data_IF_640986808383
#
_entry.id   IF_640986808383
#
_cell.length_a   1.000
_cell.length_b   1.000
_cell.length_c   1.000
_cell.angle_alpha   90.00
_cell.angle_beta   90.00
_cell.angle_gamma   90.00
#
_symmetry.space_group_name_H-M   'P 1'
#
loop_
_entity.id
_entity.type
_entity.pdbx_description
1 polymer ?
#
# COMPACT_ATOMS: atom_id res chain seq x y z
N UNK A 1 -9.47 13.21 32.53
CA UNK A 1 -10.77 12.84 31.05
C UNK A 1 -10.83 11.33 31.03
N UNK A 2 -11.92 11.00 30.85
CA UNK A 2 -11.83 9.45 30.90
C UNK A 2 -12.65 9.86 28.86
N UNK A 3 -12.15 8.91 28.58
CA UNK A 3 -12.30 8.27 26.96
C UNK A 3 -13.07 7.18 26.75
N UNK A 4 -14.26 6.87 26.42
CA UNK A 4 -15.25 5.74 26.27
C UNK A 4 -15.34 6.05 24.80
N UNK A 5 -14.73 4.90 23.97
CA UNK A 5 -14.92 4.20 22.59
C UNK A 5 -15.47 3.37 21.57
N UNK A 6 -15.89 2.83 20.95
CA UNK A 6 -15.56 1.43 20.36
C UNK A 6 -15.62 1.45 18.71
N UNK A 7 -14.73 0.74 18.38
CA UNK A 7 -14.83 0.52 16.45
C UNK A 7 -16.10 -1.04 16.16
N UNK A 8 -16.36 -0.15 15.11
CA UNK A 8 -17.44 -1.52 14.38
C UNK A 8 -17.38 -1.22 12.82
N UNK A 9 -16.63 -2.45 12.64
CA UNK A 9 -16.00 -2.35 11.26
C UNK A 9 -16.59 -4.15 10.26
N UNK A 10 -18.08 -4.35 10.22
CA UNK A 10 -18.78 -5.26 9.83
C UNK A 10 -17.77 -5.82 8.51
N UNK A 11 -17.03 -5.43 7.68
CA UNK A 11 -16.40 -5.66 6.75
C UNK A 11 -15.59 -7.10 6.91
N UNK A 12 -14.97 -6.11 8.15
CA UNK A 12 -13.62 -7.27 8.40
C UNK A 12 -14.21 -7.85 9.71
N UNK A 13 -15.73 -7.72 10.27
CA UNK A 13 -16.08 -8.96 11.55
C UNK A 13 -15.75 -8.06 12.54
N UNK A 14 -15.01 -6.68 12.73
CA UNK A 14 -14.33 -6.74 14.06
C UNK A 14 -15.22 -5.45 14.85
N UNK A 15 -15.73 -6.05 16.02
CA UNK A 15 -16.66 -5.45 16.56
C UNK A 15 -15.65 -5.65 18.06
N UNK A 16 -15.04 -4.34 18.65
CA UNK A 16 -14.58 -3.84 19.96
C UNK A 16 -14.94 -3.10 20.55
N UNK A 17 -14.69 -3.34 21.68
CA UNK A 17 -14.93 -1.93 23.00
C UNK A 17 -13.38 -1.20 23.30
N UNK A 18 -13.04 -0.06 23.61
CA UNK A 18 -12.17 0.46 24.05
C UNK A 18 -11.37 -0.05 25.25
N UNK A 19 -12.68 -1.17 26.18
CA UNK A 19 -12.04 -2.43 27.23
C UNK A 19 -11.14 -3.50 26.74
N UNK A 20 -11.64 -3.63 25.61
CA UNK A 20 -11.09 -5.06 24.93
C UNK A 20 -10.07 -4.53 24.39
N UNK A 21 -9.22 -3.40 23.92
CA UNK A 21 -8.19 -3.07 23.06
C UNK A 21 -7.01 -2.29 23.98
N UNK A 22 -5.99 -2.26 23.20
CA UNK A 22 -4.99 -1.78 24.02
C UNK A 22 -4.75 -0.31 23.64
N UNK A 23 -4.65 0.76 24.33
CA UNK A 23 -4.77 2.24 23.87
C UNK A 23 -3.01 2.71 24.37
N UNK A 24 -2.85 3.62 23.54
CA UNK A 24 -1.44 4.43 23.40
C UNK A 24 -1.64 5.96 22.98
N UNK A 25 -1.19 7.15 24.65
CA UNK A 25 -1.13 8.66 24.18
C UNK A 25 0.02 8.36 23.38
N UNK A 26 -0.09 9.11 22.23
CA UNK A 26 0.66 9.17 21.31
C UNK A 26 1.74 11.27 21.94
N UNK A 27 2.64 10.99 22.09
CA UNK A 27 3.61 12.74 22.44
C UNK A 27 4.82 12.31 21.04
N UNK A 28 4.05 13.73 20.66
CA UNK A 28 4.78 13.59 18.94
C UNK A 28 5.52 14.64 18.69
N UNK A 29 5.90 15.21 19.49
CA UNK A 29 6.77 16.64 19.71
C UNK A 29 8.32 16.87 20.34
N UNK A 30 8.68 17.42 20.34
CA UNK A 30 10.45 17.54 20.75
C UNK A 30 10.11 18.79 21.69
N UNK A 31 9.54 19.22 21.71
CA UNK A 31 9.26 20.31 23.33
C UNK A 31 9.60 20.16 24.58
N UNK A 32 10.50 20.84 24.88
CA UNK A 32 10.90 20.21 26.35
C UNK A 32 9.85 20.08 27.17
N UNK A 33 8.45 20.46 27.53
CA UNK A 33 7.50 19.74 27.73
C UNK A 33 7.01 18.59 27.70
N UNK A 34 7.15 18.24 26.21
CA UNK A 34 7.12 16.60 25.71
C UNK A 34 7.94 15.81 26.51
N UNK A 35 9.56 16.12 25.80
CA UNK A 35 10.67 15.26 26.54
C UNK A 35 10.17 14.79 28.20
N UNK A 36 9.98 16.09 28.99
CA UNK A 36 9.51 15.96 30.50
C UNK A 36 8.42 14.91 30.80
N UNK A 37 7.35 15.33 30.03
CA UNK A 37 6.45 13.86 29.92
C UNK A 37 6.70 12.44 29.72
N UNK A 38 7.37 11.88 29.13
CA UNK A 38 8.28 11.11 28.29
C UNK A 38 9.18 10.55 29.91
N UNK A 39 10.26 11.36 30.08
CA UNK A 39 11.30 10.95 31.22
C UNK A 39 10.34 10.67 32.69
N UNK A 40 9.36 11.45 32.84
CA UNK A 40 8.20 11.50 33.87
C UNK A 40 7.32 10.27 34.05
N UNK A 41 7.45 9.36 33.22
CA UNK A 41 6.31 8.45 32.38
C UNK A 41 6.89 7.15 32.48
N UNK A 42 7.52 6.69 33.69
CA UNK A 42 8.16 4.66 33.51
C UNK A 42 7.24 3.92 32.86
N UNK A 43 6.23 3.92 32.15
CA UNK A 43 5.43 3.41 31.12
C UNK A 43 5.58 3.67 29.88
N UNK A 44 6.56 5.05 29.31
CA UNK A 44 6.45 5.64 28.37
C UNK A 44 7.41 4.13 27.37
N UNK A 45 6.83 4.15 26.32
CA UNK A 45 7.09 3.28 24.81
C UNK A 45 7.93 4.28 24.06
N UNK A 46 8.83 3.58 22.89
CA UNK A 46 9.15 4.04 21.87
C UNK A 46 8.32 3.84 20.76
N UNK A 47 7.60 2.55 21.20
CA UNK A 47 6.53 2.13 19.98
C UNK A 47 5.27 1.75 20.45
N UNK A 48 3.81 1.82 19.99
CA UNK A 48 2.82 0.89 20.54
C UNK A 48 2.92 -0.33 20.83
N UNK A 49 3.49 -0.83 19.96
CA UNK A 49 3.54 -2.66 19.72
C UNK A 49 5.05 -2.99 19.61
N UNK A 50 5.77 -3.54 20.34
CA UNK A 50 6.95 -4.30 20.22
C UNK A 50 7.87 -3.10 20.78
N UNK A 51 7.32 -1.64 22.09
CA UNK A 51 8.83 -0.93 21.97
C UNK A 51 9.14 -1.30 23.38
N UNK A 52 10.57 -0.02 22.80
CA UNK A 52 11.11 0.31 24.01
C UNK A 52 10.58 1.17 24.88
N UNK A 53 11.09 0.98 26.46
CA UNK A 53 11.18 2.23 27.48
C UNK A 53 11.95 3.04 27.03
N UNK A 54 11.36 4.03 26.90
CA UNK A 54 11.94 5.42 25.96
C UNK A 54 12.16 6.68 26.84
N UNK A 55 12.49 7.41 27.21
CA UNK A 55 12.36 9.00 28.24
C UNK A 55 12.51 10.25 27.39
N UNK A 56 12.38 9.74 25.83
CA UNK A 56 13.01 10.40 24.76
C UNK A 56 11.52 10.73 23.36
N UNK A 57 11.21 11.97 23.39
CA UNK A 57 10.28 11.74 22.59
C UNK A 57 10.73 11.71 21.01
N UNK A 58 9.86 11.08 20.35
CA UNK A 58 8.41 10.72 20.16
C UNK A 58 8.21 9.48 21.40
N UNK A 59 7.48 9.38 22.07
CA UNK A 59 6.69 8.23 22.64
C UNK A 59 5.41 8.04 23.14
N UNK A 60 5.11 7.00 23.26
CA UNK A 60 3.99 6.23 23.96
C UNK A 60 3.49 5.65 25.17
N UNK A 61 2.69 6.63 25.89
CA UNK A 61 2.43 6.50 26.90
C UNK A 61 1.11 5.32 27.05
N UNK A 62 0.86 4.94 28.46
CA UNK A 62 -0.11 3.91 28.85
C UNK A 62 -1.38 4.86 29.71
N UNK A 63 -2.45 4.64 29.41
CA UNK A 63 -3.23 5.27 29.65
C UNK A 63 -3.24 5.10 30.92
N UNK A 64 -4.05 5.48 32.16
CA UNK A 64 -4.51 5.08 33.22
C UNK A 64 -5.93 4.09 33.17
N UNK A 65 -6.05 3.25 34.00
CA UNK A 65 -7.69 2.20 33.76
C UNK A 65 -8.17 2.38 34.81
N UNK A 66 -9.23 2.65 34.81
CA UNK A 66 -10.40 2.44 35.57
C UNK A 66 -10.94 1.09 35.98
N UNK A 67 -11.60 1.14 37.40
CA UNK A 67 -12.20 -0.58 38.05
C UNK A 67 -12.58 -1.07 36.59
N UNK A 68 -13.35 -0.31 35.61
CA UNK A 68 -14.32 -1.29 34.57
C UNK A 68 -13.40 -0.95 33.23
N UNK A 69 -11.68 -1.06 33.42
CA UNK A 69 -11.10 -0.99 32.38
C UNK A 69 -11.35 0.30 31.15
N UNK A 70 -11.71 1.36 31.87
CA UNK A 70 -11.86 2.64 30.67
C UNK A 70 -10.70 3.30 30.98
N UNK A 71 -10.22 3.84 29.96
CA UNK A 71 -8.93 5.01 29.68
C UNK A 71 -9.67 6.23 30.07
N UNK A 72 -8.42 7.03 30.77
CA UNK A 72 -8.53 7.88 31.55
C UNK A 72 -6.48 8.55 31.54
N UNK A 73 -6.92 9.59 31.34
CA UNK A 73 -5.58 10.95 31.38
C UNK A 73 -5.60 11.80 32.61
N UNK A 74 -4.96 12.20 32.85
CA UNK A 74 -5.08 13.87 33.49
C UNK A 74 -4.87 14.86 32.42
N UNK A 75 -5.78 15.95 32.86
CA UNK A 75 -5.48 17.19 32.17
C UNK A 75 -4.34 17.71 31.54
N UNK A 76 -3.48 17.50 32.95
CA UNK A 76 -2.23 17.94 32.98
C UNK A 76 -1.32 17.07 31.64
N UNK A 77 -1.41 15.51 31.96
CA UNK A 77 -0.71 14.96 30.55
C UNK A 77 -1.21 14.79 29.33
N UNK A 78 -2.92 15.31 28.91
CA UNK A 78 -2.83 16.13 27.69
C UNK A 78 -2.51 17.01 27.51
N UNK A 79 -2.25 17.92 27.96
CA UNK A 79 -2.02 19.19 27.69
C UNK A 79 -0.55 19.17 27.39
N UNK A 80 0.28 18.48 28.11
CA UNK A 80 1.51 18.28 27.82
C UNK A 80 2.29 17.17 27.25
N UNK A 81 1.20 16.38 26.68
CA UNK A 81 1.47 15.47 25.30
C UNK A 81 1.15 16.62 24.01
N UNK A 82 0.55 17.52 24.34
CA UNK A 82 0.28 18.66 22.90
C UNK A 82 1.38 19.56 22.64
N UNK A 83 2.08 19.38 23.88
CA UNK A 83 3.43 20.39 24.11
C UNK A 83 2.67 22.24 24.35
N UNK A 84 1.48 21.96 24.71
CA UNK A 84 1.07 23.28 24.97
C UNK A 84 1.33 24.20 26.75
N UNK A 85 1.50 25.13 27.14
CA UNK A 85 1.32 25.23 28.78
C UNK A 85 0.06 26.41 28.76
N UNK A 86 -0.53 26.39 29.39
CA UNK A 86 -1.70 27.60 29.97
C UNK A 86 -1.52 28.50 30.21
N UNK A 87 -0.11 28.96 30.11
CA UNK A 87 0.45 30.24 31.02
C UNK A 87 1.37 30.93 30.05
N UNK A 88 1.76 29.94 28.48
CA UNK A 88 2.18 30.47 27.90
C UNK A 88 0.79 31.53 26.75
N UNK A 89 1.80 32.54 25.88
CA UNK A 89 1.35 33.76 25.24
C UNK A 89 0.28 32.62 23.77
N UNK A 90 -0.54 32.95 23.59
CA UNK A 90 -1.36 32.50 22.92
C UNK A 90 -1.47 33.85 21.39
N UNK A 91 -2.02 33.44 20.18
CA UNK A 91 -1.98 33.99 18.94
C UNK A 91 -2.13 36.10 19.40
N UNK A 92 -3.46 36.10 20.38
CA UNK A 92 -3.65 37.53 20.54
C UNK A 92 -2.58 38.13 21.70
N UNK A 93 -1.43 37.36 22.08
CA UNK A 93 -0.63 37.80 23.21
C UNK A 93 -1.82 37.43 24.54
N UNK A 94 -2.64 36.80 24.82
CA UNK A 94 -2.73 36.65 26.26
C UNK A 94 -3.00 35.35 26.48
N UNK A 95 -2.47 34.65 27.44
CA UNK A 95 -2.52 33.29 27.78
C UNK A 95 -3.37 32.93 27.31
N UNK A 96 -3.17 31.35 27.00
CA UNK A 96 -3.88 30.01 26.60
C UNK A 96 -5.29 29.73 27.24
N UNK A 97 -4.44 29.85 28.63
CA UNK A 97 -5.68 29.94 29.80
C UNK A 97 -6.98 31.10 30.38
N UNK A 98 -6.61 32.48 29.50
CA UNK A 98 -7.76 33.46 29.08
C UNK A 98 -8.16 33.29 27.95
N UNK A 99 -7.56 32.61 26.86
CA UNK A 99 -8.27 32.77 25.54
C UNK A 99 -9.07 31.15 25.57
N UNK A 100 -8.78 30.45 26.01
CA UNK A 100 -9.36 28.48 25.78
C UNK A 100 -8.68 28.11 24.82
N UNK A 101 -8.42 26.98 24.13
CA UNK A 101 -7.86 25.88 23.55
C UNK A 101 -8.98 25.17 22.80
N UNK A 102 -8.70 25.27 21.64
CA UNK A 102 -9.44 23.97 20.62
C UNK A 102 -8.36 22.75 20.63
N UNK A 103 -8.64 21.55 20.49
CA UNK A 103 -7.71 20.64 20.14
C UNK A 103 -8.60 19.49 19.66
N UNK A 104 -7.41 18.89 18.41
CA UNK A 104 -8.15 17.72 17.96
C UNK A 104 -7.87 16.08 18.60
N UNK A 105 -8.71 15.40 18.83
CA UNK A 105 -8.18 14.25 19.38
C UNK A 105 -8.46 13.34 18.41
N UNK A 106 -7.31 12.90 17.86
CA UNK A 106 -7.89 12.14 16.25
C UNK A 106 -7.36 10.18 17.68
N UNK A 107 -8.47 9.25 17.28
CA UNK A 107 -8.16 8.13 17.69
C UNK A 107 -7.64 7.03 16.18
N UNK A 108 -6.33 6.49 16.44
CA UNK A 108 -5.97 5.89 15.47
C UNK A 108 -6.32 4.44 15.87
N UNK A 109 -7.20 3.42 15.14
CA UNK A 109 -7.20 2.20 15.00
C UNK A 109 -6.33 1.48 14.83
N UNK A 110 -5.67 0.71 14.80
CA UNK A 110 -4.58 -0.35 14.12
C UNK A 110 -4.59 -1.89 14.43
N UNK A 111 -5.18 -2.71 13.52
CA UNK A 111 -4.65 -4.08 13.20
C UNK A 111 -3.26 -4.90 13.45
N UNK A 112 -2.85 -3.96 12.46
CA UNK A 112 -1.10 -4.44 11.75
C UNK A 112 -0.61 -3.52 12.23
N UNK A 113 1.06 -4.30 12.14
CA UNK A 113 1.87 -3.68 12.28
C UNK A 113 3.48 -4.25 10.87
N UNK A 114 3.84 -2.65 10.59
CA UNK A 114 5.05 -3.06 9.74
C UNK A 114 5.28 -4.17 9.94
N UNK A 115 5.79 -4.86 8.87
CA UNK A 115 6.89 -6.34 8.65
C UNK A 115 6.44 -7.18 9.50
N UNK A 116 5.29 -7.07 10.53
CA UNK A 116 4.55 -8.51 11.29
C UNK A 116 3.01 -8.74 10.59
N UNK A 117 2.29 -8.36 10.09
CA UNK A 117 0.76 -8.54 9.58
C UNK A 117 0.61 -8.14 10.32
N UNK A 118 -0.74 -8.66 10.33
CA UNK A 118 -2.01 -8.74 11.36
C UNK A 118 -1.47 -9.49 12.92
N UNK A 119 -1.64 -8.27 13.84
CA UNK A 119 -1.14 -9.17 15.19
C UNK A 119 -2.26 -9.38 15.85
N UNK A 120 -1.95 -10.78 15.97
CA UNK A 120 -2.60 -12.05 16.51
C UNK A 120 -1.90 -11.59 18.23
N UNK A 121 -3.01 -11.84 19.09
CA UNK A 121 -2.82 -12.00 20.81
C UNK A 121 -2.09 -13.47 20.97
N UNK A 122 -1.35 -13.66 21.78
CA UNK A 122 -0.92 -14.53 22.45
C UNK A 122 -1.98 -15.56 23.20
N UNK A 123 -2.94 -14.96 22.99
CA UNK A 123 -4.45 -15.96 23.95
C UNK A 123 -5.29 -15.95 22.65
N UNK A 124 -5.12 -15.91 21.08
CA UNK A 124 -5.75 -16.58 20.40
C UNK A 124 -7.09 -15.68 19.67
N UNK A 125 -7.04 -14.06 20.12
CA UNK A 125 -7.84 -13.22 19.26
C UNK A 125 -7.10 -12.13 18.40
N UNK A 126 -7.75 -11.46 17.84
CA UNK A 126 -6.89 -10.28 17.16
C UNK A 126 -7.11 -9.34 17.73
N UNK A 127 -5.58 -8.35 18.00
CA UNK A 127 -5.71 -7.69 19.10
C UNK A 127 -5.60 -5.97 18.07
N UNK A 128 -6.79 -5.73 18.26
CA UNK A 128 -7.12 -4.32 17.85
C UNK A 128 -5.97 -3.40 18.85
N UNK A 129 -5.28 -2.61 18.09
CA UNK A 129 -4.84 -1.59 19.64
C UNK A 129 -5.51 -0.15 19.06
N UNK A 130 -5.23 0.69 19.86
CA UNK A 130 -5.34 2.37 19.15
C UNK A 130 -4.21 3.23 19.93
N UNK A 131 -4.34 3.94 19.00
CA UNK A 131 -3.36 5.74 19.20
C UNK A 131 -4.35 6.72 19.34
N UNK A 132 -3.87 7.43 20.54
CA UNK A 132 -4.67 8.87 21.12
C UNK A 132 -3.47 10.03 20.45
N UNK A 133 -4.34 10.63 19.59
CA UNK A 133 -2.65 11.86 19.17
C UNK A 133 -3.59 13.30 19.04
N UNK A 134 -3.52 13.84 19.69
CA UNK A 134 -3.54 15.40 19.90
C UNK A 134 -3.02 16.36 19.47
N UNK A 135 -3.81 17.08 18.62
CA UNK A 135 -3.50 18.28 17.65
C UNK A 135 -3.89 19.60 17.83
N UNK A 136 -3.27 20.87 18.61
CA UNK A 136 -3.99 21.70 18.95
C UNK A 136 -3.85 22.45 17.77
N UNK A 137 -4.96 23.17 18.07
CA UNK A 137 -5.51 24.45 17.15
C UNK A 137 -5.29 26.08 17.81
N UNK A 138 -3.98 26.54 17.77
CA UNK A 138 -3.47 27.06 18.52
C UNK A 138 -4.20 28.57 18.34
N UNK A 139 -4.99 29.07 16.54
CA UNK A 139 -5.78 30.14 16.17
C UNK A 139 -7.09 29.84 16.13
N UNK A 140 -7.66 28.71 17.03
CA UNK A 140 -9.17 28.35 17.26
C UNK A 140 -9.40 28.60 19.12
N UNK A 141 -9.27 29.81 19.62
CA UNK A 141 -9.76 30.33 20.69
C UNK A 141 -11.44 29.71 21.29
N UNK A 142 -11.35 28.33 22.08
CA UNK A 142 -12.92 28.43 22.65
C UNK A 142 -13.18 28.49 23.36
N UNK A 143 -14.73 29.67 23.52
CA UNK A 143 -14.83 30.89 24.48
C UNK A 143 -16.77 29.93 24.39
N UNK A 144 -17.81 30.34 25.48
CA UNK A 144 -19.02 30.01 25.49
C UNK A 144 -19.62 31.39 26.24
N UNK A 145 -20.57 31.86 25.82
CA UNK A 145 -21.01 33.76 26.35
C UNK A 145 -22.44 32.64 26.83
N UNK A 146 -22.92 32.98 27.86
CA UNK A 146 -24.21 32.53 28.53
C UNK A 146 -24.59 33.66 29.03
N UNK A 147 -25.84 33.67 28.80
CA UNK A 147 -26.74 35.08 29.14
C UNK A 147 -27.52 34.94 30.33
N UNK A 148 -27.13 35.12 31.89
CA UNK A 148 -28.27 34.29 32.99
C UNK A 148 -29.06 36.10 33.01
N UNK A 149 -30.24 35.93 32.83
CA UNK A 149 -31.70 36.77 33.29
C UNK A 149 -31.52 37.01 34.93
N UNK A 150 -31.27 37.88 35.71
CA UNK A 150 -31.78 38.22 37.15
C UNK A 150 -33.23 38.57 36.82
N UNK A 151 -33.77 39.82 36.27
CA UNK A 151 -34.81 40.39 36.15
C UNK A 151 -34.88 40.88 34.47
N UNK A 152 -35.79 40.25 34.18
CA UNK A 152 -36.17 40.46 32.42
C UNK A 152 -37.06 41.56 32.25
N UNK A 153 -36.73 42.39 31.47
CA UNK A 153 -35.70 42.81 30.37
C UNK A 153 -34.28 43.44 31.31
N UNK A 154 -34.65 43.97 32.40
CA UNK A 154 -33.77 45.00 32.91
C UNK A 154 -32.04 44.29 33.47
N UNK A 155 -31.93 43.49 34.10
CA UNK A 155 -30.84 42.89 34.55
C UNK A 155 -30.82 41.58 34.09
N UNK A 156 -29.70 41.35 33.12
CA UNK A 156 -28.51 40.49 33.00
C UNK A 156 -27.27 40.01 33.47
N UNK A 157 -26.32 39.13 33.56
CA UNK A 157 -25.65 38.73 33.77
C UNK A 157 -24.78 38.04 32.49
N UNK A 158 -23.87 38.55 32.04
CA UNK A 158 -22.93 37.87 30.90
C UNK A 158 -21.85 36.76 31.79
N UNK A 159 -21.92 35.61 31.70
CA UNK A 159 -20.91 34.64 31.44
C UNK A 159 -20.05 34.54 30.60
N UNK A 160 -18.73 34.87 30.75
CA UNK A 160 -17.70 33.91 29.42
C UNK A 160 -17.08 33.12 29.99
N UNK A 161 -17.38 31.99 29.39
CA UNK A 161 -16.52 31.01 29.81
C UNK A 161 -15.37 30.41 28.97
N UNK A 162 -14.20 30.61 29.11
CA UNK A 162 -12.99 29.73 28.89
C UNK A 162 -12.59 28.45 28.93
N UNK A 163 -12.32 27.43 27.87
CA UNK A 163 -11.95 26.24 28.48
C UNK A 163 -11.10 25.15 27.11
N UNK A 164 -11.16 24.11 27.74
CA UNK A 164 -10.61 23.14 26.57
C UNK A 164 -11.80 22.34 26.08
N UNK A 165 -11.99 22.68 24.43
CA UNK A 165 -12.06 22.36 23.75
C UNK A 165 -11.93 21.01 23.01
N UNK A 166 -12.70 19.87 22.98
CA UNK A 166 -11.76 18.56 22.65
C UNK A 166 -12.77 18.29 21.24
N UNK A 167 -12.13 18.02 19.78
CA UNK A 167 -12.81 17.55 18.85
C UNK A 167 -12.62 15.92 18.97
N UNK A 168 -13.15 14.99 18.78
CA UNK A 168 -12.96 13.81 18.57
C UNK A 168 -13.08 13.46 16.77
N UNK A 169 -11.72 13.05 16.28
CA UNK A 169 -12.14 12.03 15.27
C UNK A 169 -11.45 10.69 15.39
N UNK A 170 -11.84 9.55 15.04
CA UNK A 170 -11.69 8.69 14.59
C UNK A 170 -11.09 8.01 13.47
N UNK A 171 -10.09 7.47 13.83
CA UNK A 171 -9.68 7.36 12.14
C UNK A 171 -9.05 5.70 12.19
N UNK A 172 -8.89 4.81 11.10
CA UNK A 172 -9.47 3.63 11.32
C UNK A 172 -8.27 3.16 10.19
N UNK A 173 -7.14 2.18 10.33
CA UNK A 173 -6.27 1.02 10.10
C UNK A 173 -6.11 -0.31 10.26
N UNK A 174 -7.45 -0.60 9.77
CA UNK A 174 -7.91 -1.96 10.00
C UNK A 174 -7.47 -2.68 8.86
N UNK A 175 -6.67 -3.77 8.98
CA UNK A 175 -6.64 -4.84 7.58
C UNK A 175 -6.95 -6.34 7.93
N UNK A 176 -7.83 -6.85 7.12
CA UNK A 176 -7.85 -7.94 7.11
C UNK A 176 -7.21 -8.43 5.45
N UNK A 177 -7.07 -10.30 6.25
CA UNK A 177 -6.19 -10.90 4.79
C UNK A 177 -7.47 -10.83 3.80
N UNK A 178 -7.19 -10.83 2.62
CA UNK A 178 -7.91 -10.93 1.73
C UNK A 178 -6.94 -11.72 0.31
N UNK A 179 -7.42 -12.99 0.19
CA UNK A 179 -6.61 -13.62 -0.90
C UNK A 179 -7.29 -13.66 -1.98
N UNK A 180 -8.15 -12.43 -2.96
CA UNK A 180 -8.10 -11.95 -3.58
C UNK A 180 -7.45 -10.87 -3.90
N UNK A 181 -7.18 -9.95 -3.34
CA UNK A 181 -6.10 -8.99 -2.86
C UNK A 181 -4.80 -9.64 -3.38
N UNK A 182 -4.13 -10.20 -2.49
CA UNK A 182 -3.45 -11.45 -3.09
C UNK A 182 -2.96 -12.11 -4.22
N UNK A 183 -4.03 -13.00 -4.61
CA UNK A 183 -3.92 -13.19 -6.42
C UNK A 183 -3.78 -12.40 -7.18
N UNK A 184 -4.19 -11.26 -7.37
CA UNK A 184 -4.52 -9.34 -8.05
C UNK A 184 -2.51 -9.24 -8.05
N UNK A 185 -2.50 -9.45 -6.80
CA UNK A 185 -1.20 -8.49 -6.40
C UNK A 185 -0.19 -9.82 -6.79
N UNK A 186 0.14 -10.93 -6.65
CA UNK A 186 0.52 -12.39 -7.22
C UNK A 186 0.48 -12.43 -8.71
N UNK A 187 -0.37 -12.10 -9.64
CA UNK A 187 -0.57 -12.03 -10.78
C UNK A 187 -0.35 -10.55 -11.57
N UNK A 188 -0.16 -9.63 -10.68
CA UNK A 188 0.54 -8.78 -11.82
C UNK A 188 1.73 -8.78 -11.42
N UNK A 189 2.88 -9.52 -10.31
CA UNK A 189 4.06 -9.62 -9.95
C UNK A 189 4.37 -10.59 -11.57
N UNK A 190 3.82 -11.41 -11.45
CA UNK A 190 4.34 -12.28 -12.43
C UNK A 190 4.12 -11.85 -13.86
N UNK A 191 3.03 -11.06 -14.18
CA UNK A 191 3.47 -10.17 -15.51
C UNK A 191 3.98 -9.42 -15.72
N UNK A 192 4.49 -8.47 -14.56
CA UNK A 192 5.67 -7.92 -14.88
C UNK A 192 6.92 -8.69 -14.80
N UNK A 193 7.18 -9.53 -14.34
CA UNK A 193 8.33 -10.34 -14.34
C UNK A 193 8.30 -10.90 -15.77
N UNK A 194 7.34 -11.75 -16.49
CA UNK A 194 7.46 -11.63 -17.69
C UNK A 194 7.62 -10.63 -18.60
N UNK A 195 7.07 -9.46 -18.69
CA UNK A 195 6.88 -8.06 -19.18
C UNK A 195 9.30 -7.58 -18.94
N UNK A 196 9.41 -7.62 -18.12
CA UNK A 196 11.02 -7.86 -17.78
C UNK A 196 12.08 -8.37 -18.49
N UNK A 197 11.46 -9.99 -18.58
CA UNK A 197 11.82 -10.84 -19.61
C UNK A 197 11.95 -10.89 -20.96
N UNK A 198 10.85 -10.02 -21.27
CA UNK A 198 10.75 -9.34 -22.77
C UNK A 198 11.61 -8.39 -23.12
N UNK A 199 11.46 -7.38 -22.21
CA UNK A 199 12.06 -5.89 -22.18
C UNK A 199 13.68 -6.75 -22.36
N UNK A 200 14.43 -7.80 -21.75
CA UNK A 200 16.01 -7.68 -21.58
C UNK A 200 15.95 -8.84 -22.94
N UNK A 201 15.40 -9.58 -23.33
CA UNK A 201 15.44 -10.32 -24.36
C UNK A 201 15.48 -9.35 -25.44
N UNK A 202 14.77 -8.39 -25.93
CA UNK A 202 15.18 -6.61 -26.66
C UNK A 202 16.01 -6.35 -26.99
N UNK A 203 16.32 -6.07 -25.29
CA UNK A 203 17.77 -5.57 -25.29
C UNK A 203 19.21 -6.20 -25.63
N UNK A 204 18.91 -7.60 -25.25
CA UNK A 204 20.05 -8.36 -25.89
C UNK A 204 19.62 -8.71 -27.35
N UNK A 205 18.82 -8.50 -28.36
CA UNK A 205 18.53 -8.56 -29.39
C UNK A 205 18.85 -7.81 -30.18
N UNK A 206 18.55 -5.75 -30.01
CA UNK A 206 19.08 -5.22 -30.43
C UNK A 206 19.72 -3.62 -30.13
N UNK A 207 20.36 -4.20 -28.48
CA UNK A 207 20.83 -3.15 -28.32
C UNK A 207 22.93 -3.44 -27.53
N UNK A 208 22.68 -4.91 -27.48
CA UNK A 208 24.29 -4.92 -27.80
C UNK A 208 24.72 -5.49 -28.71
N UNK A 209 26.19 -5.04 -28.59
CA UNK A 209 27.18 -5.25 -29.70
C UNK A 209 27.09 -6.28 -30.47
N UNK A 210 27.40 -7.50 -29.43
CA UNK A 210 27.54 -9.11 -29.76
C UNK A 210 25.78 -9.98 -30.51
N UNK A 211 24.68 -8.74 -30.74
CA UNK A 211 23.64 -9.23 -30.90
C UNK A 211 23.32 -10.61 -31.85
N UNK A 212 24.47 -10.64 -32.78
CA UNK A 212 24.56 -11.87 -33.85
C UNK A 212 24.51 -13.01 -33.15
N UNK A 213 25.48 -13.24 -31.77
CA UNK A 213 25.59 -14.37 -31.24
C UNK A 213 24.26 -14.42 -29.98
N UNK A 214 23.82 -13.58 -29.47
CA UNK A 214 22.72 -13.69 -29.32
C UNK A 214 21.59 -14.12 -30.07
N UNK A 215 21.11 -13.50 -31.08
CA UNK A 215 20.22 -14.20 -31.97
C UNK A 215 20.24 -15.69 -32.17
N UNK A 216 21.48 -15.99 -32.85
CA UNK A 216 21.67 -17.51 -33.61
C UNK A 216 21.28 -18.26 -31.94
N UNK A 217 21.64 -17.94 -30.54
CA UNK A 217 21.39 -18.72 -29.26
C UNK A 217 20.32 -19.02 -29.08
N UNK A 218 19.25 -17.58 -28.87
CA UNK A 218 18.03 -17.35 -28.60
C UNK A 218 16.70 -17.88 -28.96
N UNK A 219 17.30 -17.47 -30.73
CA UNK A 219 16.39 -18.08 -32.11
C UNK A 219 16.62 -19.58 -32.39
N UNK A 220 15.86 -20.68 -32.08
CA UNK A 220 16.28 -21.71 -33.15
C UNK A 220 15.23 -21.66 -34.19
N UNK A 221 16.18 -21.29 -35.82
CA UNK A 221 15.21 -21.42 -37.00
C UNK A 221 14.85 -23.06 -37.35
N UNK A 222 13.55 -23.52 -36.97
CA UNK A 222 13.39 -24.58 -37.34
C UNK A 222 12.73 -24.65 -38.87
N UNK A 223 12.83 -25.22 -39.69
CA UNK A 223 12.28 -25.49 -40.82
C UNK A 223 10.84 -25.35 -40.94
N UNK A 224 10.45 -24.78 -42.03
CA UNK A 224 8.84 -24.17 -42.11
C UNK A 224 8.52 -25.79 -42.03
N UNK A 225 7.25 -26.19 -41.43
CA UNK A 225 6.05 -26.95 -41.35
C UNK A 225 5.93 -27.32 -42.94
N UNK A 226 5.49 -25.86 -43.92
CA UNK A 226 4.67 -26.05 -45.11
C UNK A 226 5.63 -26.99 -45.90
N UNK A 227 7.02 -26.98 -45.74
CA UNK A 227 8.08 -27.87 -46.31
C UNK A 227 7.68 -29.38 -45.96
N UNK A 228 7.91 -29.51 -44.53
CA UNK A 228 7.45 -30.78 -43.83
C UNK A 228 6.59 -31.21 -44.50
N UNK A 229 4.89 -31.08 -44.81
CA UNK A 229 3.95 -30.84 -45.18
C UNK A 229 4.09 -31.30 -46.53
N UNK A 230 4.69 -30.62 -47.56
CA UNK A 230 4.82 -31.11 -48.91
C UNK A 230 5.83 -32.44 -48.88
N UNK A 231 7.03 -32.77 -48.19
CA UNK A 231 7.71 -33.77 -48.15
C UNK A 231 7.03 -35.08 -47.31
N UNK A 232 6.15 -34.41 -46.29
CA UNK A 232 5.11 -35.18 -45.95
C UNK A 232 4.12 -36.39 -47.11
N UNK A 233 3.56 -35.47 -48.07
CA UNK A 233 2.51 -35.78 -48.98
C UNK A 233 3.13 -36.98 -49.85
N UNK A 234 4.78 -36.65 -49.58
CA UNK A 234 5.30 -37.18 -51.11
C UNK A 234 5.57 -38.70 -51.03
N UNK A 235 5.86 -39.39 -51.68
CA UNK A 235 6.06 -41.21 -51.90
C UNK A 235 7.14 -41.74 -51.19
N UNK A 236 7.21 -42.46 -50.76
CA UNK A 236 8.72 -43.18 -49.74
C UNK A 236 9.72 -43.05 -51.09
N UNK A 237 9.12 -43.35 -52.58
CA UNK A 237 9.99 -43.34 -53.68
C UNK A 237 10.77 -42.08 -53.72
N UNK A 238 9.91 -41.14 -53.85
CA UNK A 238 10.47 -39.82 -54.18
C UNK A 238 11.28 -39.52 -52.38
N UNK A 239 10.82 -39.44 -51.77
CA UNK A 239 11.56 -38.80 -50.84
C UNK A 239 12.81 -39.63 -51.13
N UNK A 240 12.70 -41.04 -51.42
CA UNK A 240 14.30 -41.63 -51.32
C UNK A 240 14.90 -41.44 -52.73
N UNK A 241 14.53 -40.44 -53.70
CA UNK A 241 14.67 -39.70 -54.93
C UNK A 241 15.89 -38.48 -54.70
N UNK A 242 14.84 -37.60 -53.74
CA UNK A 242 15.68 -36.50 -52.70
C UNK A 242 16.85 -36.63 -52.24
N UNK A 243 16.58 -37.19 -51.80
CA UNK A 243 17.91 -38.14 -51.01
C UNK A 243 18.62 -38.66 -52.06
N UNK A 244 19.33 -39.31 -53.00
CA UNK A 244 19.96 -39.54 -53.27
C UNK A 244 20.25 -38.17 -54.35
N UNK A 245 19.22 -37.53 -54.87
CA UNK A 245 19.74 -36.76 -56.00
C UNK A 245 20.20 -35.45 -54.76
N UNK A 246 20.52 -35.78 -53.03
CA UNK A 246 21.44 -34.64 -52.18
C UNK A 246 22.53 -35.46 -52.24
N UNK A 247 22.57 -36.30 -52.45
CA UNK A 247 23.76 -37.52 -51.92
C UNK A 247 23.87 -38.07 -50.61
N UNK A 248 22.84 -37.74 -49.70
CA UNK A 248 22.02 -38.09 -48.64
C UNK A 248 22.12 -39.88 -48.65
N UNK A 249 22.73 -40.15 -47.17
CA UNK A 249 22.12 -42.07 -47.29
C UNK A 249 20.18 -42.42 -47.09
N UNK A 250 20.21 -42.84 -47.69
CA UNK A 250 18.49 -43.77 -47.60
C UNK A 250 18.30 -44.46 -46.48
N UNK A 251 18.84 -44.07 -45.03
CA UNK A 251 18.32 -45.08 -43.81
C UNK A 251 18.08 -44.30 -43.11
N UNK A 252 16.57 -44.97 -42.33
CA UNK A 252 16.27 -44.68 -41.26
C UNK A 252 14.57 -44.98 -41.75
N UNK A 253 13.72 -43.89 -40.77
CA UNK A 253 12.06 -44.17 -40.60
C UNK A 253 12.12 -42.54 -41.55
N UNK A 254 11.20 -42.76 -42.03
CA UNK A 254 10.45 -41.46 -42.96
C UNK A 254 10.60 -40.17 -42.31
N UNK A 255 10.36 -40.14 -40.88
CA UNK A 255 10.56 -38.87 -40.18
C UNK A 255 12.14 -38.52 -40.46
N UNK A 256 13.00 -39.35 -40.42
CA UNK A 256 14.42 -39.52 -40.22
C UNK A 256 14.46 -38.69 -41.50
N UNK A 257 14.12 -39.20 -42.45
CA UNK A 257 14.31 -38.92 -44.21
C UNK A 257 14.01 -37.46 -44.24
N UNK A 258 12.87 -37.02 -43.76
CA UNK A 258 12.24 -35.98 -43.75
C UNK A 258 13.27 -34.98 -42.96
N UNK A 259 13.65 -34.77 -42.02
CA UNK A 259 14.25 -33.66 -41.16
C UNK A 259 15.77 -34.17 -41.77
N UNK A 260 16.56 -34.86 -42.24
CA UNK A 260 17.91 -35.40 -43.01
C UNK A 260 17.72 -34.01 -43.92
N UNK A 261 16.70 -34.13 -45.12
CA UNK A 261 16.48 -33.49 -46.39
C UNK A 261 16.11 -31.89 -45.83
N UNK A 262 15.67 -31.45 -44.75
CA UNK A 262 15.04 -30.37 -44.43
C UNK A 262 16.46 -29.92 -43.90
N UNK A 263 17.36 -30.56 -42.95
CA UNK A 263 18.66 -29.70 -42.55
C UNK A 263 19.67 -29.37 -43.50
N UNK A 264 19.25 -30.14 -44.78
CA UNK A 264 20.13 -30.36 -46.04
C UNK A 264 19.44 -28.79 -47.17
N UNK A 265 18.93 -28.28 -46.75
CA UNK A 265 18.31 -27.53 -47.25
C UNK A 265 16.90 -27.71 -48.46
N UNK A 266 16.23 -27.10 -48.58
CA UNK A 266 14.94 -26.98 -49.84
C UNK A 266 15.66 -26.84 -51.03
N UNK A 267 16.20 -27.47 -52.13
CA UNK A 267 16.26 -26.52 -53.61
C UNK A 267 15.55 -25.92 -53.59
N UNK A 268 15.68 -24.76 -53.93
CA UNK A 268 14.86 -23.51 -54.02
C UNK A 268 13.68 -23.72 -54.82
N UNK A 269 12.47 -24.22 -54.63
CA UNK A 269 11.70 -24.32 -55.21
C UNK A 269 11.11 -22.43 -55.34
N UNK A 270 11.82 -21.75 -56.05
CA UNK A 270 11.32 -20.17 -56.13
C UNK A 270 10.64 -20.21 -57.55
N UNK A 271 9.63 -20.69 -58.20
CA UNK A 271 8.69 -19.55 -58.91
C UNK A 271 9.45 -18.65 -59.05
N UNK A 272 9.85 -17.81 -60.33
CA UNK A 272 9.78 -16.64 -60.20
C UNK A 272 8.27 -15.80 -59.31
N UNK A 273 8.34 -15.22 -58.21
CA UNK A 273 7.47 -14.81 -58.17
C UNK A 273 7.60 -12.97 -58.31
N UNK A 274 5.89 -13.05 -58.83
CA UNK A 274 5.28 -11.79 -59.16
C UNK A 274 5.56 -10.41 -57.71
N UNK A 275 5.64 -9.94 -58.15
CA UNK A 275 5.50 -8.97 -57.34
C UNK A 275 4.68 -7.98 -56.67
N UNK A 276 4.00 -8.54 -55.58
CA UNK A 276 2.77 -8.29 -54.83
C UNK A 276 3.08 -7.12 -53.92
N UNK A 277 2.96 -5.68 -54.14
CA UNK A 277 2.56 -4.25 -53.37
C UNK A 277 1.57 -4.75 -52.80
N UNK A 278 1.50 -4.86 -51.57
CA UNK A 278 0.93 -4.74 -51.03
C UNK A 278 1.01 -3.63 -49.02
N UNK A 279 0.70 -2.46 -49.61
CA UNK A 279 0.99 -0.95 -48.76
C UNK A 279 -0.70 -1.53 -47.97
N UNK A 280 -0.32 -1.22 -46.88
CA UNK A 280 -1.26 -1.51 -45.88
C UNK A 280 -1.38 -1.21 -44.82
N UNK A 281 -1.47 0.46 -43.99
CA UNK A 281 -1.44 1.07 -42.98
C UNK A 281 -1.16 0.81 -41.52
N UNK A 282 -0.63 1.99 -40.83
CA UNK A 282 -0.56 1.88 -39.61
C UNK A 282 -1.81 2.14 -39.01
N UNK A 283 -2.30 1.19 -37.59
CA UNK A 283 -3.38 1.64 -36.86
C UNK A 283 -2.82 2.27 -35.50
N UNK A 284 -3.05 3.23 -35.25
CA UNK A 284 -2.73 3.77 -34.17
C UNK A 284 -3.34 3.16 -33.07
N UNK A 285 -3.01 2.51 -31.58
CA UNK A 285 -3.57 1.73 -30.28
C UNK A 285 -3.93 3.67 -29.64
N UNK A 286 -5.27 3.95 -29.39
CA UNK A 286 -5.40 5.07 -28.27
C UNK A 286 -4.92 4.38 -26.44
N UNK A 287 -4.37 5.14 -26.00
CA UNK A 287 -4.38 5.29 -24.88
C UNK A 287 -5.96 5.37 -23.65
N UNK A 288 -6.01 4.23 -23.59
CA UNK A 288 -7.35 4.28 -22.18
C UNK A 288 -6.60 5.28 -20.66
N UNK A 289 -6.94 6.37 -20.90
CA UNK A 289 -6.83 6.91 -19.69
C UNK A 289 -8.36 6.74 -18.48
N UNK A 290 -7.49 6.61 -17.54
CA UNK A 290 -8.85 6.25 -16.30
C UNK A 290 -8.85 7.61 -15.16
N UNK A 291 -9.50 7.99 -15.47
CA UNK A 291 -10.20 9.19 -14.94
C UNK A 291 -10.47 8.52 -13.21
N UNK A 292 -10.15 8.71 -12.39
CA UNK A 292 -10.77 8.29 -11.03
C UNK A 292 -11.57 9.86 -10.34
N UNK A 293 -12.74 10.00 -10.55
CA UNK A 293 -13.27 11.42 -9.67
C UNK A 293 -13.66 10.56 -8.34
N UNK A 294 -13.47 11.90 -7.61
CA UNK A 294 -13.77 11.19 -5.90
C UNK A 294 -14.29 12.59 -5.77
N UNK A 295 -15.79 11.92 -5.41
CA UNK A 295 -17.20 13.27 -4.70
C UNK A 295 -16.65 12.97 -3.51
N UNK A 296 -16.83 13.75 -2.97
CA UNK A 296 -17.07 14.35 -1.29
C UNK A 296 -18.62 15.03 -0.74
N UNK A 297 -19.53 14.45 -0.54
CA UNK A 297 -20.55 14.73 0.40
C UNK A 297 -20.25 15.15 2.18
#
# INVERSE_FOLDING_TARGET
MLVDHSVNQRELGISRTAREMTGWLLVNGSNSIQQQLCKETLSAMSQPVFGRTTDEAPCYIRPNLTHEGMDFFSVRAVLMAMGVSLDSGSYNGRSVRYEGLTATLAIQYFNTWPWHGVLKKSSGSDDVSYVYSLIPQAENPYKVTTIIWLAYPTRRVRQNAHGLYLAVVPTESLAAFDLQTLLLTLTTSLTLLAMGSVVVKYLAMYVLQQREYYKEMLVQVSADFSDVRHLESKSDEELAGIMRDKGLAVQGSRVQMILAILNAGLPDQNPPSSQSSHNGSARLLEAVGSQVEVQIR
#
